data_IF_396999383140
#
_entry.id   IF_396999383140
#
_cell.length_a   1.000
_cell.length_b   1.000
_cell.length_c   1.000
_cell.angle_alpha   90.00
_cell.angle_beta   90.00
_cell.angle_gamma   90.00
#
_symmetry.space_group_name_H-M   'P 1'
#
loop_
_entity.id
_entity.type
_entity.pdbx_description
1 polymer ?
#
# COMPACT_ATOMS: atom_id res chain seq x y z
N UNK A 1 3.72 4.16 -11.65
CA UNK A 1 3.76 2.83 -12.06
C UNK A 1 4.01 2.34 -13.19
N UNK A 2 4.79 1.34 -13.48
CA UNK A 2 5.15 1.23 -14.88
C UNK A 2 4.40 0.38 -15.48
N UNK A 3 4.47 -1.03 -14.77
CA UNK A 3 3.55 -2.55 -14.96
C UNK A 3 3.38 -2.85 -14.07
N UNK A 4 1.95 -3.87 -13.55
CA UNK A 4 1.67 -4.96 -13.00
C UNK A 4 1.61 -6.11 -13.56
N UNK A 5 1.86 -6.89 -12.68
CA UNK A 5 1.44 -8.58 -13.38
C UNK A 5 0.64 -9.48 -12.01
N UNK A 6 -0.15 -9.16 -12.00
CA UNK A 6 -1.38 -9.93 -11.06
C UNK A 6 -1.00 -8.96 -9.53
N UNK A 7 -0.39 -9.32 -8.70
CA UNK A 7 0.12 -8.37 -7.37
C UNK A 7 1.39 -8.01 -7.48
N UNK A 8 2.11 -8.38 -8.21
CA UNK A 8 3.13 -8.02 -8.66
C UNK A 8 3.67 -6.42 -9.35
N UNK A 9 3.73 -5.51 -8.54
CA UNK A 9 4.15 -4.34 -8.87
C UNK A 9 5.03 -3.88 -9.20
N UNK A 10 5.62 -3.56 -10.49
CA UNK A 10 6.87 -2.69 -10.78
C UNK A 10 6.40 -1.02 -11.04
N UNK A 11 7.23 -0.10 -9.87
CA UNK A 11 7.38 0.76 -10.10
C UNK A 11 8.60 1.61 -9.27
N UNK A 12 8.91 2.50 -9.64
CA UNK A 12 10.14 3.54 -9.43
C UNK A 12 11.09 2.58 -9.82
N UNK A 13 12.54 1.74 -8.47
CA UNK A 13 13.69 1.28 -8.75
C UNK A 13 13.37 -0.09 -9.14
N UNK A 14 11.93 -0.67 -9.16
CA UNK A 14 12.02 -1.92 -9.58
C UNK A 14 11.45 -1.94 -10.56
N UNK A 15 11.45 -0.76 -11.81
CA UNK A 15 11.44 -1.20 -12.85
C UNK A 15 11.79 -1.87 -13.95
N UNK A 16 11.42 -2.89 -14.68
CA UNK A 16 12.11 -3.38 -15.55
C UNK A 16 13.28 -2.65 -17.00
N UNK A 17 14.44 -3.33 -16.37
CA UNK A 17 15.85 -2.17 -16.90
C UNK A 17 14.97 -2.58 -18.35
N UNK A 18 14.89 -3.44 -18.67
CA UNK A 18 14.62 -3.96 -20.46
C UNK A 18 13.21 -4.93 -20.42
N UNK A 19 12.27 -4.77 -21.68
CA UNK A 19 11.10 -5.64 -21.38
C UNK A 19 11.21 -6.36 -23.06
N UNK A 20 10.87 -7.04 -23.41
CA UNK A 20 10.90 -7.88 -25.20
C UNK A 20 8.98 -8.50 -24.89
N UNK A 21 9.02 -8.07 -26.22
CA UNK A 21 7.75 -9.20 -26.63
C UNK A 21 7.99 -9.96 -28.08
N UNK A 22 7.37 -10.96 -28.04
CA UNK A 22 7.30 -11.46 -29.06
C UNK A 22 6.15 -12.19 -29.82
N UNK A 23 5.55 -11.79 -30.99
CA UNK A 23 4.38 -12.52 -31.38
C UNK A 23 4.43 -13.36 -32.80
N UNK A 24 4.06 -13.81 -32.95
CA UNK A 24 4.33 -15.32 -34.10
C UNK A 24 3.07 -15.01 -34.71
N UNK A 25 2.60 -15.60 -36.08
CA UNK A 25 1.60 -16.05 -36.82
C UNK A 25 1.94 -17.57 -37.39
N UNK A 26 1.47 -18.29 -37.08
CA UNK A 26 1.89 -19.82 -38.39
C UNK A 26 1.22 -19.86 -39.62
N UNK A 27 2.39 -19.77 -40.39
CA UNK A 27 1.67 -20.17 -41.79
C UNK A 27 2.07 -21.89 -42.18
N UNK A 28 1.25 -22.43 -42.70
CA UNK A 28 0.86 -23.91 -43.97
C UNK A 28 1.44 -22.92 -44.90
N UNK A 29 2.03 -24.37 -45.46
CA UNK A 29 2.52 -23.68 -46.78
C UNK A 29 2.25 -24.83 -47.76
N UNK A 30 1.75 -24.44 -48.99
CA UNK A 30 0.77 -25.73 -49.88
C UNK A 30 1.81 -25.86 -51.69
N UNK A 31 2.33 -26.56 -51.63
CA UNK A 31 2.95 -26.56 -52.75
C UNK A 31 2.45 -26.47 -54.05
N UNK A 32 2.49 -25.62 -55.28
CA UNK A 32 2.30 -25.78 -56.26
C UNK A 32 3.01 -26.17 -56.89
N UNK A 33 2.43 -26.60 -58.77
CA UNK A 33 2.79 -27.30 -59.64
C UNK A 33 3.77 -26.42 -60.59
N UNK A 34 5.40 -26.34 -60.73
CA UNK A 34 5.58 -25.14 -61.16
C UNK A 34 6.11 -23.67 -60.96
N UNK A 35 5.03 -23.83 -59.67
CA UNK A 35 5.19 -22.29 -59.05
C UNK A 35 5.75 -22.45 -57.85
N UNK A 36 5.79 -20.88 -57.08
CA UNK A 36 6.01 -20.77 -55.59
C UNK A 36 5.17 -21.66 -54.84
N UNK A 37 5.18 -22.12 -53.29
CA UNK A 37 4.60 -22.28 -52.44
C UNK A 37 3.18 -20.96 -52.11
N UNK A 38 1.82 -21.53 -51.71
CA UNK A 38 1.37 -20.94 -51.74
C UNK A 38 1.62 -20.40 -49.59
N UNK A 39 1.15 -19.40 -49.65
CA UNK A 39 1.29 -19.70 -48.00
C UNK A 39 -0.03 -19.70 -47.13
N UNK A 40 -0.75 -20.15 -46.14
CA UNK A 40 -1.92 -19.20 -45.64
C UNK A 40 -1.82 -19.51 -44.14
N UNK A 41 -2.23 -18.52 -43.69
CA UNK A 41 -2.45 -18.35 -41.98
C UNK A 41 -3.10 -19.31 -41.07
N UNK A 42 -2.69 -20.27 -40.43
CA UNK A 42 -3.14 -21.48 -40.09
C UNK A 42 -3.61 -21.02 -38.33
N UNK A 43 -2.66 -20.07 -37.93
CA UNK A 43 -3.49 -19.46 -36.61
C UNK A 43 -2.21 -18.64 -35.74
N UNK A 44 -2.44 -17.35 -35.12
CA UNK A 44 -1.73 -17.39 -34.12
C UNK A 44 -0.66 -18.35 -33.03
N UNK A 45 0.86 -17.94 -32.60
CA UNK A 45 1.21 -18.53 -31.68
C UNK A 45 0.77 -17.97 -30.75
N UNK A 46 1.06 -18.28 -29.07
CA UNK A 46 0.94 -17.34 -27.89
C UNK A 46 2.13 -16.39 -27.50
N UNK A 47 1.78 -15.00 -27.38
CA UNK A 47 2.84 -14.19 -27.30
C UNK A 47 3.19 -14.08 -26.01
N UNK A 48 4.75 -14.60 -25.96
CA UNK A 48 5.99 -14.20 -25.11
C UNK A 48 6.59 -12.33 -24.40
N UNK A 49 5.93 -12.58 -23.18
CA UNK A 49 6.50 -11.31 -22.51
C UNK A 49 8.36 -11.65 -21.93
N UNK A 50 9.23 -10.76 -21.82
CA UNK A 50 10.54 -11.01 -21.01
C UNK A 50 10.59 -9.54 -20.23
N UNK A 51 10.95 -9.60 -19.03
CA UNK A 51 10.83 -8.50 -18.31
C UNK A 51 12.30 -8.66 -17.47
N UNK A 52 13.28 -7.53 -17.48
CA UNK A 52 14.38 -8.05 -16.76
C UNK A 52 14.48 -6.67 -15.83
N UNK A 53 14.68 -7.10 -14.68
CA UNK A 53 14.21 -6.42 -12.86
C UNK A 53 15.61 -6.17 -12.14
N UNK A 54 15.85 -5.44 -11.91
CA UNK A 54 17.28 -5.40 -11.18
C UNK A 54 16.28 -4.95 -9.68
N UNK A 55 16.44 -5.77 -8.71
CA UNK A 55 16.28 -5.80 -7.31
C UNK A 55 17.07 -5.59 -6.03
N UNK A 56 17.73 -4.52 -6.00
CA UNK A 56 17.93 -4.27 -4.65
C UNK A 56 17.75 -4.23 -3.47
N UNK A 57 18.63 -4.37 -2.06
CA UNK A 57 18.13 -4.21 -0.97
C UNK A 57 18.14 -2.46 -0.40
N UNK A 58 18.54 -1.65 -0.88
CA UNK A 58 18.33 -0.04 -0.86
C UNK A 58 16.72 0.30 -1.13
N UNK A 59 16.51 -0.37 -1.79
CA UNK A 59 15.11 -0.03 -2.22
C UNK A 59 14.02 -1.03 -2.20
N UNK A 60 14.31 -2.66 -2.03
CA UNK A 60 13.36 -3.10 -1.62
C UNK A 60 13.79 -4.50 -0.81
N UNK A 61 13.12 -5.81 -0.76
CA UNK A 61 13.80 -6.94 -0.27
C UNK A 61 13.58 -8.02 -0.98
N UNK A 62 14.80 -7.75 -1.80
CA UNK A 62 15.01 -8.73 -3.10
C UNK A 62 14.91 -10.36 -2.68
N UNK A 63 14.66 -11.07 -2.07
CA UNK A 63 14.16 -12.51 -1.97
C UNK A 63 12.68 -12.52 -1.56
N UNK A 64 12.22 -11.48 -0.81
CA UNK A 64 10.91 -11.59 -0.82
C UNK A 64 10.21 -11.56 -2.28
N UNK A 65 10.78 -10.23 -2.71
CA UNK A 65 9.91 -10.53 -3.92
C UNK A 65 10.38 -11.42 -4.91
N UNK A 66 11.61 -12.09 -5.37
CA UNK A 66 11.91 -13.40 -5.81
C UNK A 66 11.25 -14.69 -5.18
N UNK A 67 10.69 -14.92 -4.05
CA UNK A 67 9.77 -15.40 -3.65
C UNK A 67 8.47 -15.36 -3.99
N UNK A 68 7.99 -14.31 -3.68
CA UNK A 68 6.70 -13.88 -4.11
C UNK A 68 6.34 -13.95 -5.65
N UNK A 69 7.12 -14.12 -6.61
CA UNK A 69 7.44 -14.22 -8.32
C UNK A 69 7.49 -15.51 -8.43
N UNK A 70 8.48 -16.31 -7.37
CA UNK A 70 8.20 -18.31 -7.71
C UNK A 70 7.00 -18.71 -7.37
N UNK A 71 6.40 -18.50 -6.17
CA UNK A 71 5.25 -18.63 -5.76
C UNK A 71 4.15 -18.79 -6.58
N UNK A 72 3.79 -17.42 -7.43
CA UNK A 72 2.99 -17.68 -8.71
C UNK A 72 3.26 -18.47 -9.46
N UNK A 73 4.54 -18.66 -10.37
CA UNK A 73 5.04 -19.53 -11.47
C UNK A 73 4.77 -21.03 -10.82
N UNK A 74 5.15 -20.97 -9.31
CA UNK A 74 4.67 -22.72 -9.02
C UNK A 74 3.04 -22.90 -8.51
N UNK A 75 2.69 -22.04 -8.53
CA UNK A 75 0.66 -21.90 -8.14
C UNK A 75 0.58 -22.05 -9.81
N UNK A 76 1.33 -22.00 -10.99
CA UNK A 76 0.98 -22.40 -12.55
C UNK A 76 -0.25 -20.80 -12.44
N UNK A 77 -0.51 -19.69 -11.81
CA UNK A 77 -1.61 -18.99 -11.31
C UNK A 77 -1.29 -17.97 -12.98
N UNK A 78 -2.97 -17.76 -13.72
CA UNK A 78 -2.85 -17.28 -14.38
C UNK A 78 -2.52 -15.19 -14.30
N UNK A 79 -2.10 -14.17 -14.50
CA UNK A 79 -1.58 -13.65 -14.08
C UNK A 79 -2.01 -12.08 -15.29
N UNK A 80 -2.73 -11.46 -15.07
CA UNK A 80 -3.39 -10.02 -15.68
C UNK A 80 -2.04 -9.06 -15.56
N UNK A 81 -1.72 -8.76 -16.99
CA UNK A 81 0.03 -7.96 -17.20
C UNK A 81 -1.28 -6.73 -17.47
N UNK A 82 -0.44 -5.71 -16.66
CA UNK A 82 -1.39 -4.16 -16.66
C UNK A 82 -0.33 -3.16 -17.05
N UNK A 83 0.05 -2.50 -18.19
CA UNK A 83 1.37 -1.34 -18.07
C UNK A 83 0.56 -0.10 -17.33
N UNK A 84 1.37 0.52 -17.04
CA UNK A 84 1.30 2.04 -16.25
C UNK A 84 0.63 3.21 -16.47
N UNK A 85 0.19 2.96 -17.71
CA UNK A 85 -1.25 3.58 -18.31
C UNK A 85 -2.58 3.31 -17.91
N UNK A 86 -2.44 1.72 -17.38
CA UNK A 86 -3.75 1.21 -16.92
C UNK A 86 -4.29 0.05 -17.95
N UNK A 87 -3.23 0.27 -19.25
CA UNK A 87 -3.82 -0.67 -20.29
C UNK A 87 -3.95 -2.05 -19.68
N UNK A 88 -4.67 -3.34 -19.99
CA UNK A 88 -4.70 -4.33 -19.56
C UNK A 88 -4.03 -5.36 -20.84
N UNK A 89 -3.04 -5.66 -21.31
CA UNK A 89 -2.42 -5.91 -22.09
C UNK A 89 -2.86 -7.50 -22.47
N UNK A 90 -3.03 -8.42 -21.51
CA UNK A 90 -3.80 -9.42 -21.47
C UNK A 90 -3.31 -10.41 -20.51
N UNK A 91 -3.26 -11.58 -20.27
CA UNK A 91 -3.20 -12.97 -19.12
C UNK A 91 -1.87 -13.75 -19.36
N UNK A 92 -1.07 -13.90 -18.62
CA UNK A 92 0.28 -14.38 -18.64
C UNK A 92 0.46 -15.40 -17.21
N UNK A 93 0.73 -16.43 -17.75
CA UNK A 93 1.80 -17.39 -16.67
C UNK A 93 3.35 -17.26 -16.50
N UNK A 94 3.84 -17.37 -15.46
CA UNK A 94 5.28 -17.33 -15.26
C UNK A 94 5.78 -18.55 -15.84
N UNK A 95 6.51 -18.71 -16.72
CA UNK A 95 7.00 -19.89 -17.58
C UNK A 95 8.43 -20.26 -16.67
N UNK A 96 9.46 -18.87 -16.85
CA UNK A 96 10.27 -19.33 -16.16
C UNK A 96 11.39 -18.05 -15.33
N UNK A 97 12.03 -18.10 -13.95
CA UNK A 97 12.48 -17.01 -14.03
C UNK A 97 14.38 -17.30 -13.77
N UNK A 98 14.71 -16.34 -14.60
CA UNK A 98 16.60 -16.51 -14.77
C UNK A 98 16.72 -15.44 -13.85
N UNK A 99 17.44 -15.74 -12.60
CA UNK A 99 18.06 -15.18 -11.42
C UNK A 99 19.87 -15.01 -11.42
N UNK A 100 20.05 -13.28 -11.40
CA UNK A 100 21.81 -13.69 -11.34
C UNK A 100 21.85 -12.27 -10.13
N UNK A 101 22.18 -13.02 -9.32
CA UNK A 101 22.99 -12.83 -8.02
C UNK A 101 24.13 -12.00 -8.00
N UNK A 102 24.53 -11.02 -7.85
CA UNK A 102 25.46 -9.99 -8.05
C UNK A 102 26.42 -9.56 -7.12
N UNK A 103 25.37 -9.32 -6.08
CA UNK A 103 25.99 -9.42 -4.53
C UNK A 103 25.49 -10.21 -3.19
N UNK A 104 25.47 -10.67 -2.55
CA UNK A 104 25.24 -11.28 -1.09
C UNK A 104 25.85 -10.61 -0.43
N UNK A 105 25.11 -10.48 1.01
CA UNK A 105 25.44 -10.23 2.45
C UNK A 105 26.48 -10.92 2.75
N UNK A 106 27.19 -10.97 4.03
CA UNK A 106 27.86 -11.77 5.38
C UNK A 106 27.26 -12.79 5.59
N UNK A 107 25.68 -13.02 5.46
CA UNK A 107 25.14 -13.80 6.27
C UNK A 107 24.43 -14.71 4.84
N UNK A 108 24.72 -14.28 3.70
CA UNK A 108 24.81 -14.84 2.47
C UNK A 108 23.19 -14.74 1.67
N UNK A 109 22.35 -13.80 2.15
CA UNK A 109 21.60 -12.96 1.80
C UNK A 109 21.47 -12.10 0.40
N UNK A 110 20.60 -12.19 -0.21
CA UNK A 110 20.72 -11.71 -1.91
C UNK A 110 20.56 -9.76 -1.59
N UNK A 111 21.94 -8.96 -1.80
CA UNK A 111 21.46 -7.15 -1.39
C UNK A 111 21.29 -7.21 -2.93
N UNK A 112 22.01 -7.34 -3.90
CA UNK A 112 21.54 -7.15 -5.40
C UNK A 112 21.21 -8.13 -6.45
N UNK A 113 20.01 -8.86 -7.23
CA UNK A 113 19.70 -9.28 -8.06
C UNK A 113 19.37 -8.84 -9.26
N UNK A 114 19.71 -10.02 -10.70
CA UNK A 114 19.02 -9.01 -11.62
C UNK A 114 17.82 -10.73 -12.27
N UNK A 115 16.95 -10.05 -11.86
CA UNK A 115 15.67 -10.86 -12.49
C UNK A 115 14.90 -11.21 -13.77
N UNK A 116 15.10 -12.08 -14.66
CA UNK A 116 14.75 -12.10 -15.70
C UNK A 116 13.13 -12.61 -16.10
N UNK A 117 11.66 -12.39 -16.13
CA UNK A 117 10.75 -12.77 -15.79
C UNK A 117 10.12 -13.30 -17.21
N UNK A 118 9.94 -14.44 -17.81
CA UNK A 118 9.56 -15.08 -18.82
C UNK A 118 8.15 -15.61 -18.44
N UNK A 119 7.35 -14.53 -19.69
CA UNK A 119 6.04 -14.73 -19.47
C UNK A 119 5.70 -15.51 -20.89
N UNK A 120 4.06 -16.33 -20.91
CA UNK A 120 3.61 -16.98 -21.68
C UNK A 120 2.00 -16.59 -21.81
N UNK A 121 1.81 -16.35 -22.63
CA UNK A 121 0.28 -15.79 -22.83
C UNK A 121 -0.82 -17.26 -22.42
N UNK A 122 -1.82 -16.86 -21.73
CA UNK A 122 -2.55 -17.64 -21.30
C UNK A 122 -3.83 -17.39 -21.79
N UNK A 123 -4.54 -18.13 -23.48
CA UNK A 123 -5.72 -17.79 -23.69
C UNK A 123 -6.76 -18.22 -22.93
N UNK A 124 -7.29 -17.56 -22.23
CA UNK A 124 -8.22 -18.08 -20.89
C UNK A 124 -9.75 -17.91 -22.05
N UNK A 125 -10.67 -18.22 -21.67
CA UNK A 125 -12.34 -18.01 -21.65
C UNK A 125 -12.45 -16.82 -20.89
N UNK A 126 -13.04 -15.45 -21.84
CA UNK A 126 -13.40 -14.25 -21.29
C UNK A 126 -13.98 -14.97 -19.64
N UNK A 127 -13.33 -14.93 -18.48
CA UNK A 127 -14.37 -14.29 -17.57
C UNK A 127 -14.70 -13.32 -17.33
N UNK A 128 -16.16 -13.41 -17.47
CA UNK A 128 -16.74 -11.73 -17.69
C UNK A 128 -15.84 -10.70 -17.30
N UNK A 129 -15.51 -10.11 -18.75
CA UNK A 129 -15.56 -8.59 -18.39
C UNK A 129 -16.24 -8.18 -16.93
N UNK A 130 -15.73 -7.20 -15.69
CA UNK A 130 -16.50 -6.99 -14.81
C UNK A 130 -17.46 -6.12 -15.61
N UNK A 131 -18.59 -6.47 -15.07
CA UNK A 131 -19.98 -5.66 -15.68
C UNK A 131 -19.86 -4.40 -15.38
N UNK A 132 -18.94 -3.93 -15.15
CA UNK A 132 -18.92 -2.29 -15.86
C UNK A 132 -18.53 -1.76 -17.17
N UNK A 133 -20.18 -1.34 -17.43
CA UNK A 133 -20.12 -0.75 -18.99
C UNK A 133 -19.49 0.42 -18.69
N UNK A 134 -18.66 0.75 -19.52
CA UNK A 134 -18.31 1.94 -19.73
C UNK A 134 -19.88 2.59 -20.58
N UNK A 135 -20.68 3.68 -19.75
CA UNK A 135 -21.48 4.62 -20.20
C UNK A 135 -21.32 5.29 -21.27
N UNK A 136 -20.63 5.06 -22.18
CA UNK A 136 -21.05 5.84 -23.50
C UNK A 136 -22.17 6.41 -23.85
N UNK A 137 -23.13 7.12 -22.71
CA UNK A 137 -24.30 8.22 -23.28
C UNK A 137 -24.08 9.24 -22.38
N UNK A 138 -23.44 10.46 -22.39
CA UNK A 138 -24.00 11.10 -21.73
C UNK A 138 -25.53 11.44 -21.56
N UNK A 139 -26.08 11.18 -21.17
CA UNK A 139 -27.79 11.63 -20.27
C UNK A 139 -27.42 11.77 -18.57
N UNK A 140 -27.96 12.60 -17.86
CA UNK A 140 -27.77 12.56 -16.29
C UNK A 140 -28.85 11.91 -16.08
N UNK A 141 -29.29 11.19 -15.60
CA UNK A 141 -30.69 10.87 -14.52
C UNK A 141 -30.23 11.32 -13.45
N UNK A 142 -30.75 11.90 -12.76
CA UNK A 142 -31.07 12.82 -11.55
C UNK A 142 -31.36 11.29 -10.62
N UNK A 143 -29.98 10.87 -9.75
CA UNK A 143 -30.62 9.84 -8.88
C UNK A 143 -30.30 10.53 -7.10
N UNK A 144 -31.51 10.13 -6.85
CA UNK A 144 -31.41 10.73 -5.79
C UNK A 144 -30.23 10.94 -4.58
N UNK A 145 -29.88 11.81 -3.94
CA UNK A 145 -28.54 11.01 -3.01
C UNK A 145 -28.99 9.91 -1.87
N UNK A 146 -28.31 9.04 -2.70
CA UNK A 146 -28.09 8.07 -1.57
C UNK A 146 -27.03 8.28 -0.24
N UNK A 147 -27.95 8.00 1.02
CA UNK A 147 -26.60 8.87 2.00
C UNK A 147 -25.57 7.96 2.39
N UNK A 148 -23.98 8.58 1.96
CA UNK A 148 -23.18 7.83 1.89
C UNK A 148 -22.64 7.39 3.54
N UNK A 149 -22.65 5.97 3.74
CA UNK A 149 -22.13 5.12 4.66
C UNK A 149 -20.77 5.65 4.87
N UNK A 150 -20.02 6.06 6.11
CA UNK A 150 -18.95 6.19 6.38
C UNK A 150 -17.75 5.58 6.01
N UNK A 151 -17.02 6.32 5.09
CA UNK A 151 -15.39 5.51 4.61
C UNK A 151 -14.59 5.53 6.27
N UNK A 152 -14.43 4.11 5.84
CA UNK A 152 -13.29 3.92 6.61
C UNK A 152 -12.01 5.09 7.21
N UNK A 153 -11.72 5.87 6.12
CA UNK A 153 -10.77 6.79 6.17
C UNK A 153 -11.27 8.37 7.11
N UNK A 154 -12.81 7.99 6.99
CA UNK A 154 -13.65 9.17 7.98
C UNK A 154 -13.21 8.73 9.31
N UNK A 155 -13.24 6.96 9.72
CA UNK A 155 -13.11 6.44 11.31
C UNK A 155 -11.71 6.88 11.59
N UNK A 156 -10.54 6.93 11.12
CA UNK A 156 -9.22 7.33 11.35
C UNK A 156 -8.90 9.00 11.49
N UNK A 157 -9.72 9.69 10.44
CA UNK A 157 -9.73 10.87 10.53
C UNK A 157 -10.19 11.33 12.00
N UNK A 158 -11.57 10.84 12.57
CA UNK A 158 -12.07 11.54 13.49
C UNK A 158 -11.36 10.79 15.21
N UNK A 159 -10.75 9.68 14.92
CA UNK A 159 -9.80 9.33 16.04
C UNK A 159 -9.11 9.99 16.00
N UNK A 160 -8.30 10.32 15.21
CA UNK A 160 -7.17 11.02 14.75
C UNK A 160 -7.51 12.71 16.08
N UNK A 161 -8.51 13.22 15.33
CA UNK A 161 -9.06 14.51 15.45
C UNK A 161 -9.29 13.97 17.21
N UNK A 162 -10.11 13.32 17.48
CA UNK A 162 -10.41 13.22 18.75
C UNK A 162 -9.46 13.10 19.92
N UNK A 163 -8.19 12.08 19.40
CA UNK A 163 -7.16 12.01 20.33
C UNK A 163 -6.10 13.37 20.36
N UNK A 164 -6.36 13.93 19.32
CA UNK A 164 -5.63 15.38 19.45
C UNK A 164 -6.10 16.61 20.24
N UNK A 165 -7.83 16.50 20.13
CA UNK A 165 -8.33 17.40 21.16
C UNK A 165 -8.00 16.64 22.89
N UNK A 166 -7.28 15.50 22.86
CA UNK A 166 -7.62 14.63 24.24
C UNK A 166 -6.36 15.32 24.56
N UNK A 167 -5.20 15.11 23.99
CA UNK A 167 -3.80 15.85 24.37
C UNK A 167 -3.74 16.92 24.57
N UNK A 168 -4.33 18.43 24.16
CA UNK A 168 -4.56 19.65 24.16
C UNK A 168 -5.21 19.39 25.69
N UNK A 169 -6.28 18.53 26.17
CA UNK A 169 -6.74 18.69 27.05
C UNK A 169 -5.70 18.14 28.50
N UNK A 170 -4.99 17.59 28.21
CA UNK A 170 -3.68 16.93 28.97
C UNK A 170 -2.61 18.08 29.26
N UNK A 171 -2.44 19.02 28.47
CA UNK A 171 -1.68 20.01 28.33
C UNK A 171 -1.99 21.07 29.28
N UNK A 172 -3.53 21.52 29.18
CA UNK A 172 -4.19 22.36 30.34
C UNK A 172 -4.25 21.84 31.68
N UNK A 173 -4.54 20.58 32.09
CA UNK A 173 -4.73 19.76 33.05
C UNK A 173 -3.40 20.06 33.70
N UNK A 174 -2.17 19.66 32.94
CA UNK A 174 -0.45 20.06 33.56
C UNK A 174 -0.38 21.53 34.15
N UNK A 175 -0.66 22.25 32.86
CA UNK A 175 -0.82 23.71 33.80
C UNK A 175 -1.53 24.60 34.94
N UNK A 176 -2.45 23.57 34.83
CA UNK A 176 -3.60 23.80 35.88
C UNK A 176 -2.67 22.98 37.66
N UNK A 177 -1.67 21.98 37.15
CA UNK A 177 -1.11 21.17 38.18
C UNK A 177 -0.16 22.26 38.43
N UNK A 178 0.70 22.36 37.35
CA UNK A 178 1.83 23.51 37.85
C UNK A 178 1.45 24.95 39.07
N UNK A 179 0.08 24.91 38.64
CA UNK A 179 -0.48 26.28 39.77
C UNK A 179 -0.84 26.13 40.66
N UNK A 180 -1.20 24.58 41.27
CA UNK A 180 -1.80 24.40 42.50
C UNK A 180 -1.41 22.85 43.09
N UNK A 181 -0.25 23.28 43.80
CA UNK A 181 0.29 21.42 44.46
C UNK A 181 -0.54 20.85 45.14
N UNK A 182 -1.68 20.97 45.56
CA UNK A 182 -2.53 20.33 46.77
C UNK A 182 -3.83 19.46 44.99
N UNK A 183 -3.72 20.07 44.27
CA UNK A 183 -4.91 19.03 43.30
C UNK A 183 -3.45 17.85 42.22
N UNK A 184 -2.45 18.05 42.68
CA UNK A 184 -1.56 17.16 41.90
C UNK A 184 -1.81 16.00 41.85
N UNK A 185 -2.18 15.46 42.79
CA UNK A 185 -3.05 13.76 42.54
C UNK A 185 -4.15 13.84 41.84
N UNK A 186 -4.98 14.55 41.98
CA UNK A 186 -6.14 14.89 40.94
C UNK A 186 -5.76 15.09 39.58
N UNK A 187 -5.05 15.64 39.12
CA UNK A 187 -4.16 16.16 37.19
C UNK A 187 -3.98 14.94 37.61
N UNK A 188 -2.76 14.33 38.22
CA UNK A 188 -2.02 13.43 37.69
C UNK A 188 -3.46 12.03 37.31
N UNK A 189 -4.22 11.62 37.97
CA UNK A 189 -5.24 10.97 37.76
C UNK A 189 -5.86 11.12 36.29
N UNK A 190 -6.06 12.28 36.36
CA UNK A 190 -7.15 13.00 34.75
C UNK A 190 -5.99 12.48 33.82
N UNK A 191 -4.75 12.95 34.10
CA UNK A 191 -3.89 12.58 33.14
C UNK A 191 -3.39 10.75 32.48
N UNK A 192 -3.31 10.47 33.40
CA UNK A 192 -3.50 9.07 33.40
C UNK A 192 -5.04 8.50 32.68
N UNK A 193 -5.99 8.93 32.95
CA UNK A 193 -7.03 8.70 32.45
C UNK A 193 -7.35 9.33 30.33
N UNK A 194 -7.06 10.51 30.57
CA UNK A 194 -6.68 10.66 29.44
C UNK A 194 -5.52 10.31 28.71
N UNK A 195 -4.83 9.95 29.05
CA UNK A 195 -3.66 8.84 28.23
C UNK A 195 -4.09 7.67 27.89
N UNK A 196 -4.47 6.95 28.95
CA UNK A 196 -5.88 5.41 28.79
C UNK A 196 -6.63 5.69 27.50
N UNK A 197 -7.75 6.72 27.87
CA UNK A 197 -8.24 7.13 26.05
C UNK A 197 -7.78 7.48 25.04
N UNK A 198 -6.68 7.85 25.25
CA UNK A 198 -5.88 8.53 23.80
C UNK A 198 -5.52 7.14 23.47
N UNK A 199 -4.92 5.90 23.93
CA UNK A 199 -3.90 4.75 24.05
C UNK A 199 -5.29 4.06 23.30
N UNK A 200 -6.33 4.03 23.47
CA UNK A 200 -7.70 3.14 23.16
C UNK A 200 -7.59 3.53 21.72
N UNK A 201 -7.72 5.08 21.33
CA UNK A 201 -7.62 5.91 20.09
C UNK A 201 -6.90 5.51 19.40
N UNK A 202 -5.69 5.91 19.28
CA UNK A 202 -4.70 5.15 18.71
C UNK A 202 -3.95 3.71 18.39
N UNK A 203 -5.14 2.92 19.29
CA UNK A 203 -4.84 1.40 18.85
C UNK A 203 -5.77 1.31 17.43
N UNK A 204 -7.38 1.87 18.23
CA UNK A 204 -8.41 1.50 17.05
C UNK A 204 -7.70 2.59 15.89
N UNK A 205 -7.13 3.73 15.49
CA UNK A 205 -7.01 4.03 14.60
C UNK A 205 -5.98 3.33 13.81
N UNK A 206 -4.75 2.45 14.38
CA UNK A 206 -3.91 1.43 14.02
C UNK A 206 -4.61 0.29 13.83
N UNK A 207 -5.51 -0.39 14.00
CA UNK A 207 -6.56 -1.32 13.90
C UNK A 207 -7.07 -0.88 12.49
N UNK A 208 -7.19 0.12 12.26
CA UNK A 208 -8.60 0.44 10.95
C UNK A 208 -7.16 1.06 9.72
N UNK A 209 -6.17 1.28 9.68
CA UNK A 209 -5.01 1.39 9.24
C UNK A 209 -4.50 0.29 8.72
N UNK A 210 -4.38 -0.59 9.80
CA UNK A 210 -3.36 -2.18 9.47
C UNK A 210 -5.12 -2.91 8.58
N UNK A 211 -6.70 -2.40 8.33
CA UNK A 211 -7.33 -3.10 7.93
C UNK A 211 -7.58 -2.57 6.42
N UNK A 212 -6.70 -1.43 6.41
CA UNK A 212 -7.43 -0.35 5.01
C UNK A 212 -5.66 -0.43 4.57
N UNK A 213 -4.82 -1.57 4.44
CA UNK A 213 -3.09 -1.31 4.44
C UNK A 213 -3.12 -0.58 2.66
N UNK A 214 -4.25 -1.31 1.53
CA UNK A 214 -4.19 -0.89 1.00
C UNK A 214 -3.87 0.78 0.01
N UNK A 215 -4.39 1.62 1.30
CA UNK A 215 -4.66 3.09 1.19
C UNK A 215 -3.31 3.81 1.91
N UNK A 216 -2.83 2.60 2.61
CA UNK A 216 -1.88 3.16 3.40
C UNK A 216 -0.11 3.23 2.95
N UNK A 217 -0.19 2.45 1.90
CA UNK A 217 0.83 2.27 1.44
C UNK A 217 1.32 3.78 0.42
N UNK A 218 0.26 4.42 0.43
CA UNK A 218 0.75 5.89 0.03
C UNK A 218 0.86 7.11 0.96
N UNK A 219 0.62 6.69 2.36
CA UNK A 219 0.64 7.33 3.59
C UNK A 219 2.08 6.61 4.75
N UNK A 220 3.25 6.38 4.21
CA UNK A 220 3.83 5.29 4.79
C UNK A 220 4.50 5.49 6.48
N UNK A 221 4.58 6.84 6.97
CA UNK A 221 4.47 7.01 8.28
C UNK A 221 3.82 6.57 9.05
N UNK A 222 2.48 6.83 8.69
CA UNK A 222 1.67 6.96 9.59
C UNK A 222 1.30 5.84 10.53
N UNK A 223 1.28 4.07 10.27
CA UNK A 223 1.67 3.71 11.40
C UNK A 223 2.92 3.72 12.11
N UNK A 224 4.19 4.24 11.78
CA UNK A 224 5.44 4.46 12.53
C UNK A 224 4.44 6.01 13.82
N UNK A 225 3.80 6.54 13.19
CA UNK A 225 3.68 7.95 14.35
C UNK A 225 2.54 7.66 14.83
N UNK A 226 1.61 6.33 14.80
CA UNK A 226 0.53 5.55 15.55
C UNK A 226 1.30 5.39 16.39
N UNK A 227 2.59 4.22 16.55
CA UNK A 227 3.47 3.43 17.37
C UNK A 227 4.39 4.04 18.34
N UNK A 228 4.53 5.48 17.46
CA UNK A 228 5.30 6.50 18.57
C UNK A 228 3.92 6.89 19.75
N UNK A 229 3.02 7.41 19.26
CA UNK A 229 1.96 7.76 19.96
C UNK A 229 1.40 7.06 21.20
N UNK A 230 1.32 5.46 20.59
CA UNK A 230 0.78 4.43 21.86
C UNK A 230 1.73 4.75 22.81
N UNK A 231 2.86 4.45 22.34
CA UNK A 231 4.33 4.26 23.65
C UNK A 231 4.24 5.70 24.28
N UNK A 232 4.27 6.75 23.94
CA UNK A 232 4.31 7.84 24.94
C UNK A 232 2.60 7.94 25.61
N UNK A 233 1.83 7.64 25.26
CA UNK A 233 0.48 7.13 25.86
C UNK A 233 0.63 6.16 27.06
N UNK A 234 1.17 5.01 26.59
CA UNK A 234 1.34 4.29 27.60
C UNK A 234 2.43 4.42 28.76
N UNK A 235 3.32 5.22 28.63
CA UNK A 235 4.57 5.88 29.58
C UNK A 235 3.72 6.58 30.27
N UNK A 236 2.83 7.17 30.01
CA UNK A 236 1.98 7.99 30.90
C UNK A 236 0.76 7.73 31.79
N UNK A 237 0.65 6.57 31.18
CA UNK A 237 -1.03 5.81 31.91
C UNK A 237 0.36 4.73 32.91
N UNK A 238 1.33 4.87 33.25
CA UNK A 238 2.09 4.34 33.91
C UNK A 238 2.97 4.67 34.89
N UNK A 239 2.57 6.54 34.64
CA UNK A 239 3.21 7.51 35.58
C UNK A 239 2.79 7.28 37.37
N UNK A 240 3.27 6.76 38.65
CA UNK A 240 3.01 6.97 39.42
C UNK A 240 2.68 8.27 40.17
N UNK A 241 1.74 8.61 41.62
CA UNK A 241 1.34 9.77 41.85
C UNK A 241 2.90 10.36 42.65
N UNK A 242 4.11 10.29 42.34
CA UNK A 242 4.95 10.72 43.04
C UNK A 242 5.74 11.21 41.93
N UNK A 243 5.72 11.46 40.84
CA UNK A 243 6.63 11.50 39.46
C UNK A 243 6.66 13.49 39.02
N UNK A 244 7.76 13.65 39.41
CA UNK A 244 7.79 15.23 38.85
C UNK A 244 7.39 16.16 37.96
N UNK A 245 6.94 17.35 38.18
CA UNK A 245 5.88 17.88 37.45
C UNK A 245 6.54 18.08 35.66
N UNK A 246 7.86 18.23 35.74
CA UNK A 246 9.05 18.10 34.88
C UNK A 246 8.65 17.15 33.75
N UNK A 247 8.35 15.69 34.60
CA UNK A 247 9.00 14.44 33.91
C UNK A 247 7.46 14.10 32.79
N UNK A 248 6.60 14.69 33.93
CA UNK A 248 4.98 14.59 32.92
C UNK A 248 4.90 15.85 31.92
N UNK A 249 5.32 17.00 32.28
CA UNK A 249 5.57 18.41 30.97
C UNK A 249 6.57 17.67 30.21
N UNK A 250 7.45 16.88 30.05
CA UNK A 250 8.10 16.28 29.28
C UNK A 250 7.44 14.95 28.25
N UNK A 251 7.05 14.43 29.00
CA UNK A 251 6.36 12.68 28.24
C UNK A 251 4.88 13.59 27.66
N UNK A 252 4.34 14.43 28.05
CA UNK A 252 3.28 14.95 27.45
C UNK A 252 3.71 15.99 26.13
N UNK A 253 4.87 16.84 26.22
CA UNK A 253 5.52 17.27 25.19
C UNK A 253 6.03 16.22 23.73
N UNK A 254 6.50 15.57 24.16
CA UNK A 254 6.28 14.41 23.24
C UNK A 254 5.35 13.51 22.94
N UNK A 255 4.52 13.06 23.76
CA UNK A 255 3.41 12.55 23.48
C UNK A 255 2.39 13.76 22.24
N UNK A 256 2.67 15.39 22.50
CA UNK A 256 2.05 16.10 21.72
C UNK A 256 3.04 16.24 20.39
N UNK A 257 4.17 16.01 19.95
CA UNK A 257 4.61 16.02 19.10
C UNK A 257 4.20 14.91 17.83
N UNK A 258 4.18 13.75 18.55
CA UNK A 258 3.87 12.37 18.20
C UNK A 258 2.01 12.67 17.54
N UNK A 259 1.67 13.18 18.74
CA UNK A 259 -0.34 13.88 17.77
C UNK A 259 0.17 14.85 16.77
N UNK A 260 0.81 15.75 16.80
CA UNK A 260 1.15 15.92 15.28
C UNK A 260 1.98 15.60 14.35
N UNK A 261 3.03 14.88 13.95
CA UNK A 261 3.67 13.76 13.15
C UNK A 261 2.49 12.76 12.90
N UNK A 262 1.45 12.51 13.78
CA UNK A 262 0.28 11.66 13.36
C UNK A 262 -1.11 12.57 12.87
N UNK A 263 -1.00 13.50 12.63
CA UNK A 263 -2.30 14.33 12.29
C UNK A 263 -2.00 14.86 11.13
N UNK A 264 -0.27 15.45 10.18
CA UNK A 264 0.38 15.32 9.31
C UNK A 264 0.15 14.12 8.44
N UNK A 265 0.51 13.06 9.08
CA UNK A 265 0.71 11.69 8.20
C UNK A 265 -0.59 11.57 7.73
N UNK A 266 -1.64 11.91 8.46
CA UNK A 266 -3.56 11.26 8.14
C UNK A 266 -3.75 12.30 7.10
N UNK A 267 -3.47 13.26 7.02
CA UNK A 267 -3.47 14.51 6.12
C UNK A 267 -3.73 14.32 4.45
N UNK A 268 -2.86 13.45 4.47
CA UNK A 268 -2.89 12.86 2.63
C UNK A 268 -4.20 11.79 2.63
N UNK A 269 -4.43 10.95 3.93
CA UNK A 269 -5.82 10.03 4.01
C UNK A 269 -7.38 10.85 4.42
N UNK A 270 -7.13 11.88 5.16
CA UNK A 270 -8.30 12.61 4.86
C UNK A 270 -8.44 13.66 3.74
N UNK A 271 -7.43 13.89 3.21
CA UNK A 271 -7.24 14.42 1.58
C UNK A 271 -8.18 13.43 0.46
N UNK A 272 -8.27 12.02 0.33
CA UNK A 272 -8.50 11.09 -0.07
C UNK A 272 -10.08 10.73 0.17
N UNK A 273 -10.64 11.41 1.20
CA UNK A 273 -11.80 10.90 2.02
C UNK A 273 -12.62 12.00 1.69
N UNK A 274 -12.32 12.98 1.82
CA UNK A 274 -12.72 14.24 1.02
C UNK A 274 -12.51 14.88 -0.94
N UNK A 275 -12.14 13.77 -1.46
CA UNK A 275 -11.96 13.81 -2.63
C UNK A 275 -13.62 12.37 -2.93
N UNK A 276 -14.28 12.50 -2.39
CA UNK A 276 -15.82 11.75 -3.46
C UNK A 276 -16.55 13.31 -3.72
N UNK A 277 -15.52 13.50 -5.48
CA UNK A 277 -16.23 14.37 -6.56
C UNK A 277 -14.95 14.88 -7.04
N UNK A 278 -14.76 14.90 -8.66
CA UNK A 278 -13.89 15.42 -9.19
C UNK A 278 -12.53 14.94 -10.12
N UNK A 279 -13.10 13.79 -10.74
CA UNK A 279 -13.73 14.02 -12.04
C UNK A 279 -12.58 14.35 -12.55
N UNK A 280 -12.03 13.00 -13.34
CA UNK A 280 -12.29 12.59 -14.92
C UNK A 280 -11.05 11.48 -14.90
#
# INVERSE_FOLDING_TARGET
MFAQLGDHIFQGLKTPVSTSEADAVKYGQIPRVNDKDAIQPTGAELRELGLTITYSSEFCDPQAEIYALKASMHAFEVLPYITGDGRIVGRFVITSLDIANQQCAADGWVELATVTVNLLESPGEEEAAPTGRALSSQKPIAVAPVASAPSPATGITNDVSAAKEKVSGMKQSIAKVKSRTTSLKRGVREVQQLATDAQGLYASAKTKVEATKKIINRAGNLPTSLDEAIAYASNLAKIDNVVDVSVLEMNVGQLSDSAGKVTTSATPVAGFAGTKEGGN
#
